data_IF_175850534806
#
_entry.id   IF_175850534806
#
_cell.length_a   1.000
_cell.length_b   1.000
_cell.length_c   1.000
_cell.angle_alpha   90.00
_cell.angle_beta   90.00
_cell.angle_gamma   90.00
#
_symmetry.space_group_name_H-M   'P 1'
#
loop_
_entity.id
_entity.type
_entity.pdbx_description
1 polymer ?
#
# COMPACT_ATOMS: atom_id res chain seq x y z
N UNK A 1 43.95 6.98 7.35
CA UNK A 1 43.19 8.06 5.96
C UNK A 1 41.33 7.27 5.72
N UNK A 2 40.65 8.57 5.61
CA UNK A 2 39.68 8.45 5.42
C UNK A 2 38.98 7.71 4.05
N UNK A 3 37.65 6.99 4.25
CA UNK A 3 37.65 6.35 2.89
C UNK A 3 36.14 6.71 2.57
N UNK A 4 35.73 7.48 1.45
CA UNK A 4 34.84 8.30 0.99
C UNK A 4 34.97 8.31 -0.56
N UNK A 5 33.43 9.02 -1.11
CA UNK A 5 33.39 9.77 -2.27
C UNK A 5 33.36 10.80 -2.00
N UNK A 6 33.71 11.64 -3.71
CA UNK A 6 33.24 13.05 -3.64
C UNK A 6 31.67 13.73 -3.06
N UNK A 7 30.84 12.32 -3.30
CA UNK A 7 29.58 12.90 -2.84
C UNK A 7 28.64 12.05 -2.48
N UNK A 8 29.79 11.42 -0.68
CA UNK A 8 29.55 10.95 0.23
C UNK A 8 30.14 11.26 1.50
N UNK A 9 29.62 11.31 2.44
CA UNK A 9 30.60 11.28 3.81
C UNK A 9 31.30 10.70 4.26
N UNK A 10 32.34 10.39 4.96
CA UNK A 10 32.98 9.24 5.75
C UNK A 10 32.63 8.16 5.74
N UNK A 11 32.97 7.11 5.41
CA UNK A 11 32.26 6.09 5.06
C UNK A 11 32.99 4.93 5.99
N UNK A 12 34.20 5.15 6.31
CA UNK A 12 35.11 4.30 7.13
C UNK A 12 36.64 5.04 7.43
N UNK A 13 37.26 4.08 8.25
CA UNK A 13 38.51 4.88 7.56
C UNK A 13 39.95 3.52 8.28
N UNK A 14 40.37 3.53 6.62
CA UNK A 14 42.08 3.02 6.76
C UNK A 14 42.57 3.47 7.43
N UNK A 15 43.17 2.47 8.50
CA UNK A 15 44.58 2.50 10.04
C UNK A 15 45.64 1.77 9.13
N UNK A 16 46.67 2.50 8.91
CA UNK A 16 48.41 2.16 9.25
C UNK A 16 48.72 1.57 10.54
N UNK A 17 49.23 0.46 10.93
CA UNK A 17 49.80 0.61 12.44
C UNK A 17 51.41 -0.27 11.97
N UNK A 18 52.50 -0.18 12.82
CA UNK A 18 53.22 -0.51 13.11
C UNK A 18 53.42 -0.65 14.27
N UNK A 19 54.98 -2.00 14.62
CA UNK A 19 55.48 -2.09 15.87
C UNK A 19 56.13 -1.33 16.23
N UNK A 20 56.13 -1.32 17.77
CA UNK A 20 56.58 0.52 19.02
C UNK A 20 58.08 0.27 18.03
N UNK A 21 58.96 1.48 17.97
CA UNK A 21 59.92 1.25 17.62
C UNK A 21 60.92 1.36 16.47
N UNK A 22 59.77 0.70 15.41
CA UNK A 22 60.34 0.72 14.16
C UNK A 22 59.94 2.38 13.24
N UNK A 23 60.41 2.08 12.17
CA UNK A 23 60.62 3.30 11.51
C UNK A 23 59.60 3.96 10.94
N UNK A 24 59.76 5.20 11.13
CA UNK A 24 58.28 6.51 10.50
C UNK A 24 57.76 5.69 9.33
N UNK A 25 56.48 5.45 9.02
CA UNK A 25 55.75 5.52 7.52
C UNK A 25 56.70 6.68 6.36
N UNK A 26 57.30 6.14 5.20
CA UNK A 26 57.44 7.10 4.20
C UNK A 26 56.23 7.29 3.43
N UNK A 27 57.18 7.87 2.22
CA UNK A 27 55.89 8.79 1.13
C UNK A 27 55.37 7.53 0.02
N UNK A 28 56.81 6.96 -0.08
CA UNK A 28 56.68 5.89 -1.10
C UNK A 28 55.50 4.51 -0.52
N UNK A 29 55.75 4.44 0.92
CA UNK A 29 55.01 3.07 1.76
C UNK A 29 53.36 3.49 1.86
N UNK A 30 53.27 5.23 2.24
CA UNK A 30 52.01 5.72 2.37
C UNK A 30 51.22 6.20 0.57
N UNK A 31 52.28 6.49 0.23
CA UNK A 31 51.09 7.04 -1.42
C UNK A 31 50.26 5.88 -1.96
N UNK A 32 50.57 4.73 -2.11
CA UNK A 32 49.44 3.87 -2.91
C UNK A 32 48.29 3.40 -1.93
N UNK A 33 48.55 3.65 -0.62
CA UNK A 33 46.91 3.78 0.34
C UNK A 33 46.02 4.75 0.10
N UNK A 34 46.10 6.29 -0.64
CA UNK A 34 44.98 6.62 -1.11
C UNK A 34 44.23 6.26 -2.14
N UNK A 35 45.08 5.61 -3.26
CA UNK A 35 44.48 4.57 -4.22
C UNK A 35 43.83 3.61 -3.96
N UNK A 36 43.92 2.64 -2.66
CA UNK A 36 43.37 1.71 -2.28
C UNK A 36 42.18 2.51 -1.26
N UNK A 37 42.24 3.33 -0.75
CA UNK A 37 41.32 4.05 0.30
C UNK A 37 40.13 4.50 -0.80
N UNK A 38 40.28 4.95 -1.68
CA UNK A 38 39.60 5.14 -3.32
C UNK A 38 39.11 4.22 -3.75
N UNK A 39 39.62 2.87 -4.01
CA UNK A 39 38.93 1.49 -4.08
C UNK A 39 37.88 0.98 -3.61
N UNK A 40 38.24 0.95 -2.21
CA UNK A 40 37.76 0.81 -0.98
C UNK A 40 36.24 1.51 -0.86
N UNK A 41 36.13 3.01 -0.83
CA UNK A 41 35.46 3.53 -1.28
C UNK A 41 34.12 3.43 -1.78
N UNK A 42 34.80 3.23 -3.45
CA UNK A 42 33.61 2.59 -4.06
C UNK A 42 33.22 1.06 -3.80
N UNK A 43 34.10 0.50 -3.30
CA UNK A 43 33.39 -1.10 -3.13
C UNK A 43 32.44 -1.19 -2.04
N UNK A 44 32.92 -0.63 -0.68
CA UNK A 44 31.63 -0.13 0.23
C UNK A 44 30.34 0.26 -0.73
N UNK A 45 30.79 1.46 -1.26
CA UNK A 45 29.38 2.03 -1.86
C UNK A 45 28.78 0.85 -2.61
N UNK A 46 29.08 0.27 -3.70
CA UNK A 46 28.94 -0.63 -4.47
C UNK A 46 27.46 -1.73 -3.47
N UNK A 47 28.83 -1.54 -2.64
CA UNK A 47 27.96 -3.13 -1.31
C UNK A 47 26.67 -2.62 -0.48
N UNK A 48 27.10 -1.32 -0.60
CA UNK A 48 25.27 -0.55 0.50
C UNK A 48 24.65 -0.02 -0.41
N UNK A 49 24.52 -0.28 -2.00
CA UNK A 49 23.69 -0.35 -2.69
C UNK A 49 22.94 -1.45 -3.34
N UNK A 50 23.72 -2.36 -3.36
CA UNK A 50 23.41 -3.80 -3.48
C UNK A 50 22.77 -4.39 -1.95
N UNK A 51 22.74 -3.93 -0.70
CA UNK A 51 22.18 -4.34 0.17
C UNK A 51 20.60 -3.63 0.42
N UNK A 52 21.08 -2.01 -0.32
CA UNK A 52 19.77 -1.75 -0.19
C UNK A 52 18.86 -2.25 -1.28
N UNK A 53 18.98 -1.92 -2.40
CA UNK A 53 18.15 -2.88 -3.81
C UNK A 53 17.94 -4.43 -3.27
N UNK A 54 18.53 -5.05 -2.67
CA UNK A 54 18.31 -6.83 -1.79
C UNK A 54 17.05 -6.35 -0.74
N UNK A 55 17.40 -5.39 -0.04
CA UNK A 55 16.11 -5.07 0.85
C UNK A 55 14.82 -4.64 0.16
N UNK A 56 14.38 -3.93 -0.88
CA UNK A 56 13.75 -3.49 -1.54
C UNK A 56 13.47 -4.25 -2.14
N UNK A 57 13.88 -5.57 -2.78
CA UNK A 57 13.05 -6.87 -3.89
C UNK A 57 12.73 -7.99 -2.32
N UNK A 58 12.95 -7.65 -1.64
CA UNK A 58 12.48 -8.87 -0.15
C UNK A 58 11.49 -7.89 -0.04
N UNK A 59 11.56 -6.69 0.02
CA UNK A 59 9.84 -6.26 0.79
C UNK A 59 8.82 -6.23 -0.35
N UNK A 60 9.40 -5.97 -1.52
CA UNK A 60 8.42 -6.18 -3.13
C UNK A 60 8.12 -7.64 -2.68
N UNK A 61 8.59 -8.56 -2.92
CA UNK A 61 8.37 -10.05 -2.59
C UNK A 61 7.27 -10.43 -1.56
N UNK A 62 7.02 -9.89 -0.21
CA UNK A 62 6.71 -10.13 0.55
C UNK A 62 5.36 -9.62 0.54
N UNK A 63 5.18 -8.25 -0.13
CA UNK A 63 3.72 -7.30 -0.30
C UNK A 63 3.13 -8.23 -2.04
N UNK A 64 4.05 -9.00 -2.37
CA UNK A 64 3.21 -9.88 -3.86
C UNK A 64 3.16 -11.13 -2.95
N UNK A 65 3.73 -12.09 -2.11
CA UNK A 65 2.99 -13.13 -1.86
C UNK A 65 1.41 -12.70 -0.46
N UNK A 66 1.55 -11.51 -0.12
CA UNK A 66 0.96 -11.42 0.62
C UNK A 66 -0.24 -11.11 0.31
N UNK A 67 -0.57 -10.29 -1.09
CA UNK A 67 -1.61 -10.06 -1.97
C UNK A 67 -2.10 -11.39 -2.53
N UNK A 68 -1.14 -12.21 -3.41
CA UNK A 68 -1.26 -13.69 -3.69
C UNK A 68 -2.16 -14.51 -2.47
N UNK A 69 -2.06 -14.45 -1.85
CA UNK A 69 -2.63 -15.55 -0.29
C UNK A 69 -3.77 -14.85 -0.21
N UNK A 70 -4.03 -13.44 0.19
CA UNK A 70 -5.07 -12.91 0.64
C UNK A 70 -6.05 -13.24 -0.72
N UNK A 71 -6.41 -12.79 -2.04
CA UNK A 71 -6.93 -13.02 -3.51
C UNK A 71 -7.08 -14.72 -2.72
N UNK A 72 -6.19 -15.59 -3.10
CA UNK A 72 -6.69 -17.00 -2.67
C UNK A 72 -7.85 -17.29 -1.50
N UNK A 73 -7.30 -16.16 -0.54
CA UNK A 73 -8.43 -16.70 0.39
C UNK A 73 -9.72 -16.11 0.26
N UNK A 74 -9.75 -15.31 -0.36
CA UNK A 74 -11.00 -14.62 -1.06
C UNK A 74 -11.45 -15.00 -1.57
N UNK A 75 -11.01 -15.60 -2.27
CA UNK A 75 -11.76 -16.66 -3.71
C UNK A 75 -12.30 -17.71 -2.98
N UNK A 76 -11.69 -18.45 -2.46
CA UNK A 76 -12.01 -19.56 -1.32
C UNK A 76 -13.30 -18.99 -0.49
N UNK A 77 -13.26 -18.15 -0.12
CA UNK A 77 -14.26 -17.83 1.19
C UNK A 77 -16.18 -17.81 -0.03
N UNK A 78 -15.91 -16.35 -0.85
CA UNK A 78 -16.86 -16.84 -2.10
C UNK A 78 -17.36 -18.31 -2.28
N UNK A 79 -16.36 -19.00 -3.06
CA UNK A 79 -16.38 -20.27 -3.83
C UNK A 79 -17.55 -20.72 -2.28
N UNK A 80 -16.64 -20.78 -1.22
CA UNK A 80 -17.72 -21.69 -0.27
C UNK A 80 -19.33 -20.27 0.21
N UNK A 81 -19.14 -19.94 0.21
CA UNK A 81 -20.58 -18.79 0.52
C UNK A 81 -21.73 -19.49 -0.80
N UNK A 82 -21.20 -19.62 -2.24
CA UNK A 82 -21.71 -20.09 -3.28
C UNK A 82 -21.80 -21.48 -3.34
N UNK A 83 -21.29 -22.42 -2.41
CA UNK A 83 -21.92 -23.58 -2.28
C UNK A 83 -23.23 -23.90 -1.37
N UNK A 84 -23.22 -22.98 -0.40
CA UNK A 84 -23.31 -22.87 0.62
C UNK A 84 -25.02 -22.22 0.51
N UNK A 85 -25.14 -21.11 -0.96
CA UNK A 85 -26.31 -20.66 -1.29
C UNK A 85 -27.01 -22.13 -2.18
N UNK A 86 -25.98 -22.84 -2.93
CA UNK A 86 -26.41 -23.66 -3.56
C UNK A 86 -26.88 -24.88 -2.93
N UNK A 87 -26.80 -25.02 -1.88
CA UNK A 87 -27.25 -26.26 -0.28
C UNK A 87 -28.28 -25.33 0.33
N UNK A 88 -28.60 -24.15 0.29
CA UNK A 88 -30.22 -23.83 1.06
C UNK A 88 -31.17 -24.24 0.13
N UNK A 89 -31.72 -24.15 -1.10
CA UNK A 89 -32.52 -25.28 -2.02
C UNK A 89 -32.73 -26.22 -1.52
N UNK A 90 -32.14 -27.13 -0.33
CA UNK A 90 -32.27 -28.36 0.22
C UNK A 90 -33.00 -28.46 1.26
N UNK A 91 -33.31 -27.21 2.18
CA UNK A 91 -32.99 -27.22 3.74
C UNK A 91 -34.76 -26.60 3.50
N UNK A 92 -35.15 -27.98 4.48
CA UNK A 92 -36.81 -27.45 4.79
C UNK A 92 -37.08 -26.94 5.91
N UNK A 93 -35.85 -27.00 6.57
CA UNK A 93 -36.72 -26.20 8.24
C UNK A 93 -35.67 -25.12 8.12
N UNK A 94 -36.91 -24.12 8.55
CA UNK A 94 -36.66 -22.68 8.31
C UNK A 94 -35.71 -22.05 9.17
N UNK A 95 -35.45 -22.27 10.41
CA UNK A 95 -34.44 -22.13 11.38
C UNK A 95 -32.96 -22.56 10.80
N UNK A 96 -32.81 -23.55 10.18
CA UNK A 96 -31.46 -24.32 9.78
C UNK A 96 -31.09 -23.52 8.43
N UNK A 97 -32.10 -22.94 7.69
CA UNK A 97 -32.03 -22.27 6.48
C UNK A 97 -31.75 -21.02 6.70
N UNK A 98 -32.19 -20.08 7.70
CA UNK A 98 -31.52 -18.83 8.84
C UNK A 98 -30.16 -18.85 9.13
N UNK A 99 -29.76 -20.15 9.65
CA UNK A 99 -28.78 -20.17 9.74
C UNK A 99 -27.46 -20.08 9.28
N UNK A 100 -27.87 -21.07 7.51
CA UNK A 100 -27.06 -20.91 6.30
C UNK A 100 -26.56 -19.31 5.93
N UNK A 101 -27.79 -18.95 5.69
CA UNK A 101 -28.29 -17.35 5.66
C UNK A 101 -26.78 -16.28 6.67
N UNK A 102 -27.12 -16.52 7.35
CA UNK A 102 -25.97 -16.14 8.32
C UNK A 102 -24.80 -15.99 8.16
N UNK A 103 -24.33 -17.62 7.73
CA UNK A 103 -22.85 -17.99 7.73
C UNK A 103 -22.55 -17.36 7.02
N UNK A 104 -23.19 -17.57 5.45
CA UNK A 104 -22.67 -17.03 4.18
C UNK A 104 -23.07 -15.04 4.32
N UNK A 105 -23.39 -14.30 5.27
CA UNK A 105 -23.31 -13.18 5.59
C UNK A 105 -22.13 -12.78 6.38
N UNK A 106 -21.15 -13.85 7.44
CA UNK A 106 -20.56 -13.71 7.76
C UNK A 106 -19.22 -13.90 6.87
N UNK A 107 -19.38 -14.76 6.33
CA UNK A 107 -18.33 -15.36 5.29
C UNK A 107 -18.39 -14.07 4.04
N UNK A 108 -18.96 -13.47 3.99
CA UNK A 108 -18.96 -11.93 3.33
C UNK A 108 -18.03 -10.81 4.06
N UNK A 109 -18.84 -10.72 4.98
CA UNK A 109 -17.98 -9.67 5.61
C UNK A 109 -16.68 -10.05 6.48
N UNK A 110 -16.57 -11.17 6.31
CA UNK A 110 -14.46 -11.39 6.19
C UNK A 110 -14.00 -11.14 5.42
N UNK A 111 -14.62 -11.40 4.17
CA UNK A 111 -13.88 -11.05 2.79
C UNK A 111 -13.88 -9.83 2.72
N UNK A 112 -14.73 -8.96 3.29
CA UNK A 112 -14.88 -7.72 3.44
C UNK A 112 -14.11 -6.37 4.06
N UNK A 113 -13.85 -7.56 5.40
CA UNK A 113 -12.43 -7.01 5.85
C UNK A 113 -10.96 -6.97 6.00
N UNK A 114 -10.64 -8.36 5.44
CA UNK A 114 -9.84 -8.76 4.44
C UNK A 114 -9.04 -7.81 3.36
N UNK A 115 -10.28 -6.97 2.65
CA UNK A 115 -10.29 -6.85 1.46
C UNK A 115 -9.79 -5.11 2.38
N UNK A 116 -10.39 -4.48 3.25
CA UNK A 116 -10.06 -3.34 4.15
C UNK A 116 -9.08 -2.89 4.50
N UNK A 117 -8.76 -4.21 5.10
CA UNK A 117 -7.05 -4.43 5.88
C UNK A 117 -5.98 -4.26 4.77
N UNK A 118 -5.85 -4.87 3.69
CA UNK A 118 -5.23 -4.84 2.46
C UNK A 118 -5.30 -3.26 1.70
N UNK A 119 -6.42 -2.54 1.65
CA UNK A 119 -6.17 -1.16 1.38
C UNK A 119 -5.49 -0.36 2.71
N UNK A 120 -5.93 -0.72 4.20
CA UNK A 120 -5.60 0.36 4.84
C UNK A 120 -4.30 0.19 5.14
N UNK A 121 -3.45 -0.75 5.16
CA UNK A 121 -2.09 -0.79 4.84
C UNK A 121 -1.20 -0.21 3.80
N UNK A 122 -2.04 -0.55 2.23
CA UNK A 122 -1.51 0.46 1.44
C UNK A 122 -1.49 1.71 1.43
N UNK A 123 -2.26 2.47 1.78
CA UNK A 123 -2.66 3.83 2.30
C UNK A 123 -1.55 4.51 3.42
N UNK A 124 -1.19 3.47 4.17
CA UNK A 124 0.17 4.19 5.00
C UNK A 124 1.62 3.54 4.42
N UNK A 125 1.59 2.33 3.56
CA UNK A 125 3.05 2.44 2.42
C UNK A 125 3.36 3.50 1.70
N UNK A 126 2.55 3.56 0.95
CA UNK A 126 2.23 5.13 -0.06
C UNK A 126 2.50 6.03 0.06
N UNK A 127 2.72 6.85 0.81
CA UNK A 127 3.90 7.67 1.79
C UNK A 127 3.13 8.83 1.70
N UNK A 128 3.59 9.95 1.99
CA UNK A 128 2.78 11.42 1.95
C UNK A 128 2.77 11.42 0.70
N UNK A 129 2.66 11.00 -0.33
CA UNK A 129 2.41 11.42 -1.94
C UNK A 129 0.96 11.11 -1.95
N UNK A 130 0.68 10.03 -2.04
CA UNK A 130 -0.32 9.33 -1.92
C UNK A 130 -2.02 9.70 -1.04
N UNK A 131 -1.17 10.44 -0.22
CA UNK A 131 -2.21 11.16 0.44
C UNK A 131 -2.38 12.42 -0.03
N UNK A 132 -1.19 13.36 -0.82
CA UNK A 132 -1.12 14.62 -1.27
C UNK A 132 -2.12 14.59 -2.80
N UNK A 133 -1.88 13.12 -3.57
CA UNK A 133 -2.50 13.19 -4.32
C UNK A 133 -4.53 12.81 -4.38
N UNK A 134 -4.63 12.55 -3.19
CA UNK A 134 -6.14 12.21 -3.00
C UNK A 134 -6.43 13.53 -2.50
N UNK A 135 -5.90 14.51 -1.50
CA UNK A 135 -6.03 15.77 -1.40
C UNK A 135 -6.44 16.50 -2.45
N UNK A 136 -5.59 16.64 -3.64
CA UNK A 136 -5.26 17.39 -4.71
C UNK A 136 -6.39 17.18 -5.00
N UNK A 137 -6.95 15.69 -5.28
CA UNK A 137 -8.45 15.69 -5.96
C UNK A 137 -9.85 15.85 -5.21
N UNK A 138 -9.63 16.17 -4.05
CA UNK A 138 -11.23 16.77 -3.18
C UNK A 138 -10.92 18.13 -3.34
N UNK A 139 -9.83 18.82 -3.76
CA UNK A 139 -9.46 20.50 -3.79
C UNK A 139 -10.39 20.53 -5.30
N UNK A 140 -9.17 19.65 -6.35
CA UNK A 140 -10.52 19.89 -7.84
C UNK A 140 -11.69 19.66 -7.54
N UNK A 141 -12.01 18.64 -7.31
CA UNK A 141 -13.88 18.62 -7.19
C UNK A 141 -14.45 19.45 -6.50
N UNK A 142 -14.07 20.05 -5.31
CA UNK A 142 -14.50 21.30 -4.44
C UNK A 142 -15.01 22.66 -5.19
N UNK A 143 -13.78 22.86 -5.65
CA UNK A 143 -13.33 24.05 -6.94
C UNK A 143 -14.27 23.46 -8.04
N UNK A 144 -14.71 22.54 -8.65
CA UNK A 144 -15.40 22.40 -9.11
C UNK A 144 -17.16 22.71 -9.12
N UNK A 145 -17.12 21.97 -7.60
CA UNK A 145 -18.26 22.12 -7.08
C UNK A 145 -19.24 23.68 -6.71
N UNK A 146 -18.09 24.22 -6.36
CA UNK A 146 -18.19 25.51 -5.76
C UNK A 146 -18.59 26.35 -7.46
N UNK A 147 -17.59 25.94 -8.30
CA UNK A 147 -18.61 26.64 -9.53
C UNK A 147 -19.93 26.18 -10.03
N UNK A 148 -19.91 25.02 -10.26
CA UNK A 148 -21.21 24.50 -10.41
C UNK A 148 -22.58 24.73 -9.73
N UNK A 149 -22.45 25.14 -8.28
CA UNK A 149 -23.16 25.03 -7.56
C UNK A 149 -24.22 23.84 -6.91
N UNK A 150 -23.69 22.66 -7.26
CA UNK A 150 -24.39 21.16 -6.93
C UNK A 150 -23.57 20.71 -5.55
N UNK A 151 -24.21 19.87 -4.38
CA UNK A 151 -23.19 19.62 -3.88
C UNK A 151 -23.14 18.06 -4.09
N UNK A 152 -21.64 18.28 -4.74
CA UNK A 152 -20.73 16.95 -5.32
C UNK A 152 -20.19 15.85 -4.28
N UNK A 153 -20.67 14.62 -4.67
CA UNK A 153 -20.18 13.66 -3.32
C UNK A 153 -18.92 12.71 -4.35
N UNK A 154 -17.72 12.59 -3.60
CA UNK A 154 -16.58 11.87 -4.04
C UNK A 154 -16.91 10.99 -3.05
N UNK A 155 -16.90 9.43 -4.03
CA UNK A 155 -16.73 8.07 -3.76
C UNK A 155 -15.51 7.42 -4.35
N UNK A 156 -14.86 7.19 -3.37
CA UNK A 156 -13.56 6.40 -4.09
C UNK A 156 -13.50 4.87 -4.12
N UNK A 157 -13.83 3.79 -5.12
CA UNK A 157 -13.76 2.50 -5.42
C UNK A 157 -12.82 2.21 -6.19
N UNK A 158 -12.18 0.51 -5.09
CA UNK A 158 -11.24 0.31 -6.04
C UNK A 158 -12.06 -0.12 -7.12
N UNK A 159 -10.69 -0.22 -7.92
CA UNK A 159 -11.05 -0.10 -9.34
C UNK A 159 -10.78 -2.01 -9.41
N UNK A 160 -10.88 -2.58 -10.78
CA UNK A 160 -10.93 -4.16 -11.18
C UNK A 160 -8.96 -4.31 -11.12
N UNK A 161 -8.83 -3.12 -11.63
CA UNK A 161 -7.25 -3.03 -12.20
C UNK A 161 -6.27 -2.25 -10.37
N UNK A 162 -5.50 -3.20 -10.08
CA UNK A 162 -5.28 -3.12 -9.17
C UNK A 162 -3.71 -1.87 -8.90
N UNK A 163 -3.88 -0.87 -9.63
CA UNK A 163 -3.15 -0.12 -9.86
C UNK A 163 -3.81 1.32 -9.79
N UNK A 164 -4.90 1.13 -10.35
CA UNK A 164 -5.40 2.86 -10.41
C UNK A 164 -7.21 2.80 -9.21
N UNK A 165 -7.52 3.82 -8.89
CA UNK A 165 -8.62 4.07 -8.37
C UNK A 165 -9.44 5.15 -9.08
N UNK A 166 -10.50 4.95 -9.80
CA UNK A 166 -10.95 5.97 -10.43
C UNK A 166 -12.22 6.67 -9.31
N UNK A 167 -11.92 7.83 -9.45
CA UNK A 167 -13.17 9.02 -8.73
C UNK A 167 -14.29 8.84 -9.75
N UNK A 168 -15.20 8.63 -9.42
CA UNK A 168 -16.71 9.14 -9.69
C UNK A 168 -17.24 10.19 -9.05
N UNK A 169 -18.03 11.14 -9.65
CA UNK A 169 -18.93 12.67 -9.38
C UNK A 169 -20.19 12.02 -9.27
N UNK A 170 -21.01 11.71 -8.29
CA UNK A 170 -22.31 11.76 -8.44
C UNK A 170 -23.06 12.88 -8.73
N UNK A 171 -23.80 12.90 -9.41
CA UNK A 171 -25.20 14.21 -9.51
C UNK A 171 -26.43 13.89 -8.05
N UNK A 172 -26.84 14.89 -7.53
CA UNK A 172 -27.90 15.13 -6.59
C UNK A 172 -28.99 14.41 -6.90
N UNK A 173 -29.39 13.13 -5.75
CA UNK A 173 -30.83 12.84 -5.91
C UNK A 173 -31.72 13.65 -5.21
N UNK A 174 -32.76 14.29 -6.35
CA UNK A 174 -33.80 14.72 -6.50
C UNK A 174 -34.69 14.56 -4.91
N UNK A 175 -34.83 15.84 -4.06
CA UNK A 175 -35.84 15.58 -3.12
C UNK A 175 -37.14 15.03 -3.67
N UNK A 176 -37.85 13.81 -3.01
CA UNK A 176 -39.09 13.59 -3.05
C UNK A 176 -39.93 14.97 -3.02
N UNK A 177 -40.97 15.05 -4.02
CA UNK A 177 -41.68 16.10 -3.52
C UNK A 177 -43.21 15.59 -2.85
N UNK A 178 -43.00 15.95 -1.56
CA UNK A 178 -44.70 15.92 -0.52
C UNK A 178 -45.42 16.57 -1.18
N UNK A 179 -46.30 16.32 -2.21
CA UNK A 179 -47.28 16.72 -2.55
C UNK A 179 -48.53 16.43 -1.13
N UNK A 180 -49.35 17.42 -0.70
CA UNK A 180 -50.55 16.58 0.29
C UNK A 180 -51.51 16.02 -0.67
N UNK A 181 -51.76 14.95 -0.53
CA UNK A 181 -53.31 14.70 -0.88
C UNK A 181 -54.59 14.75 0.18
N UNK A 182 -55.37 15.61 -0.72
CA UNK A 182 -56.67 15.73 0.27
C UNK A 182 -57.86 15.10 -0.31
N UNK A 183 -57.76 14.41 0.42
CA UNK A 183 -59.85 13.32 0.08
C UNK A 183 -60.44 13.13 1.57
N UNK A 184 -61.72 13.37 1.31
CA UNK A 184 -62.68 13.90 2.64
C UNK A 184 -62.90 12.54 2.95
N UNK A 185 -63.77 12.52 4.34
CA UNK A 185 -64.35 11.08 4.35
C UNK A 185 -64.89 10.88 6.25
N UNK A 186 -65.47 11.56 7.00
CA UNK A 186 -66.53 11.00 7.43
C UNK A 186 -66.78 12.23 8.40
#
# INVERSE_FOLDING_TARGET
MPIGTAEHDVRGVLMLARATGAPLFDGDESGPLLGFAGQAALAMELAERRRESEQIVLLKERDRIARDLHDLAIQRLLATGMTLQGALRFIDHPEAADRVLRAIDDLDETARTIRATIFGLRIREAGPAAKGLRARVVEVVERAAAVLGQSSRVSWQPSQDANFQTARVGSPSSPTSQLPYREQGL
#
